data_IF_361117710292
#
_entry.id   IF_361117710292
#
_cell.length_a   1.000
_cell.length_b   1.000
_cell.length_c   1.000
_cell.angle_alpha   90.00
_cell.angle_beta   90.00
_cell.angle_gamma   90.00
#
_symmetry.space_group_name_H-M   'P 1'
#
loop_
_entity.id
_entity.type
_entity.pdbx_description
1 polymer ?
#
# COMPACT_ATOMS: atom_id res chain seq x y z
N UNK A 1 -9.02 42.14 -20.31
CA UNK A 1 -8.68 40.87 -21.18
C UNK A 1 -8.02 40.60 -20.96
N UNK A 2 -6.84 40.03 -20.05
CA UNK A 2 -5.52 39.59 -20.09
C UNK A 2 -5.11 38.64 -19.29
N UNK A 3 -4.38 37.82 -19.50
CA UNK A 3 -3.73 36.38 -19.15
C UNK A 3 -4.10 35.73 -18.05
N UNK A 4 -4.77 34.85 -18.81
CA UNK A 4 -5.05 33.32 -17.97
C UNK A 4 -4.15 32.42 -19.16
N UNK A 5 -2.80 32.69 -18.89
CA UNK A 5 -1.77 32.02 -19.48
C UNK A 5 -0.36 32.06 -18.81
N UNK A 6 -0.29 32.23 -17.66
CA UNK A 6 0.75 31.82 -16.64
C UNK A 6 0.83 30.04 -16.48
N UNK A 7 0.73 29.36 -17.67
CA UNK A 7 1.54 27.75 -17.82
C UNK A 7 2.49 28.21 -16.32
N UNK A 8 2.33 27.75 -15.21
CA UNK A 8 2.93 27.60 -14.22
C UNK A 8 4.19 26.17 -14.71
N UNK A 9 5.08 26.19 -15.10
CA UNK A 9 5.96 25.53 -15.71
C UNK A 9 6.45 24.31 -14.58
N UNK A 10 5.23 23.75 -14.03
CA UNK A 10 4.90 22.51 -12.70
C UNK A 10 6.07 21.64 -13.51
N UNK A 11 7.47 21.43 -13.22
CA UNK A 11 8.52 20.37 -13.44
C UNK A 11 7.60 19.18 -12.55
N UNK A 12 6.85 18.14 -12.55
CA UNK A 12 6.84 16.93 -11.83
C UNK A 12 8.46 16.28 -11.65
N UNK A 13 8.91 16.21 -10.58
CA UNK A 13 10.30 15.67 -10.13
C UNK A 13 9.72 14.43 -9.55
N UNK A 14 9.90 12.98 -10.16
CA UNK A 14 9.04 11.60 -9.44
C UNK A 14 9.77 11.73 -8.48
N UNK A 15 9.10 11.23 -7.28
CA UNK A 15 9.40 10.53 -5.99
C UNK A 15 8.56 9.76 -5.54
N UNK A 16 9.19 8.49 -5.25
CA UNK A 16 8.76 7.25 -4.60
C UNK A 16 7.81 7.54 -3.94
N UNK A 17 6.30 7.21 -2.86
CA UNK A 17 5.69 7.48 -2.30
C UNK A 17 5.80 7.40 -1.15
N UNK A 18 6.62 6.12 -1.19
CA UNK A 18 7.65 5.48 0.52
C UNK A 18 8.75 6.86 0.80
N UNK A 19 9.44 7.22 -0.40
CA UNK A 19 10.66 8.54 0.31
C UNK A 19 9.28 9.89 0.55
N UNK A 20 8.53 10.29 0.18
CA UNK A 20 7.57 11.43 0.41
C UNK A 20 6.91 11.05 1.87
N UNK A 21 6.51 9.68 2.13
CA UNK A 21 6.04 9.13 3.45
C UNK A 21 7.70 9.32 4.38
N UNK A 22 8.57 9.02 4.10
CA UNK A 22 9.51 8.97 5.08
C UNK A 22 10.41 10.17 5.75
N UNK A 23 10.05 10.94 4.61
CA UNK A 23 10.46 12.80 5.02
C UNK A 23 8.93 12.89 5.58
N UNK A 24 7.82 12.77 5.72
CA UNK A 24 6.89 13.26 6.54
C UNK A 24 7.29 12.43 8.22
N UNK A 25 7.50 11.43 8.72
CA UNK A 25 8.10 10.70 9.18
C UNK A 25 9.07 11.59 10.27
N UNK A 26 9.76 11.64 9.32
CA UNK A 26 11.61 12.32 9.66
C UNK A 26 10.57 13.99 10.25
N UNK A 27 9.78 15.14 9.67
CA UNK A 27 9.32 16.32 9.91
C UNK A 27 8.57 16.32 11.10
N UNK A 28 7.57 14.94 11.47
CA UNK A 28 6.69 14.63 11.90
C UNK A 28 6.41 13.90 12.87
N UNK A 29 7.26 13.25 13.26
CA UNK A 29 7.54 11.88 13.99
C UNK A 29 6.19 11.24 14.93
N UNK A 30 5.66 12.56 15.94
CA UNK A 30 4.92 11.86 17.04
C UNK A 30 3.39 12.21 16.23
N UNK A 31 3.25 12.89 15.41
CA UNK A 31 2.08 13.36 15.00
C UNK A 31 1.19 12.06 14.54
N UNK A 32 -0.53 12.10 14.85
CA UNK A 32 -0.77 10.83 14.52
C UNK A 32 -1.17 10.75 12.88
N UNK A 33 -0.51 9.75 12.11
CA UNK A 33 -0.72 8.93 10.66
C UNK A 33 -1.73 8.94 10.72
N UNK A 34 -2.87 7.72 11.45
CA UNK A 34 -3.43 7.10 10.75
C UNK A 34 -4.46 6.51 12.22
N UNK A 35 -5.68 6.64 12.54
CA UNK A 35 -6.00 6.24 13.39
C UNK A 35 -7.64 5.44 13.09
N UNK A 36 -7.72 4.66 13.73
CA UNK A 36 -9.51 3.74 13.98
C UNK A 36 -10.04 3.81 14.57
N UNK A 37 -11.50 3.29 15.51
CA UNK A 37 -12.05 3.48 16.33
C UNK A 37 -11.37 2.60 17.54
N UNK A 38 -10.36 2.19 17.37
CA UNK A 38 -10.07 1.17 18.23
C UNK A 38 -8.32 1.62 19.02
N UNK A 39 -7.67 2.34 17.68
CA UNK A 39 -6.11 2.45 17.76
C UNK A 39 -5.85 4.04 16.64
N UNK A 40 -4.51 4.03 17.15
CA UNK A 40 -3.55 5.08 16.27
C UNK A 40 -2.53 4.91 16.53
N UNK A 41 -2.24 4.91 15.48
CA UNK A 41 -0.31 5.54 15.14
C UNK A 41 0.24 6.87 15.02
N UNK A 42 1.25 7.40 15.30
CA UNK A 42 2.34 8.54 14.90
C UNK A 42 2.99 8.19 13.58
N UNK A 43 3.35 8.71 12.76
CA UNK A 43 4.31 8.63 11.76
C UNK A 43 5.10 7.68 12.18
N UNK A 44 5.81 8.07 13.44
CA UNK A 44 7.06 6.96 13.86
C UNK A 44 6.66 5.57 14.47
N UNK A 45 5.66 4.97 14.66
CA UNK A 45 5.03 4.02 15.00
C UNK A 45 4.48 2.87 13.95
N UNK A 46 3.75 3.45 12.60
CA UNK A 46 3.39 3.06 11.66
C UNK A 46 4.70 3.07 10.66
N UNK A 47 6.11 3.79 10.46
CA UNK A 47 6.60 3.41 9.88
C UNK A 47 7.53 2.33 10.33
N UNK A 48 7.45 2.19 11.80
CA UNK A 48 8.55 0.80 12.30
C UNK A 48 7.71 -0.09 11.89
N UNK A 49 6.64 -0.36 11.77
CA UNK A 49 5.86 -1.22 11.37
C UNK A 49 5.76 -1.87 9.81
N UNK A 50 5.98 -0.78 9.25
CA UNK A 50 6.04 -0.65 8.06
C UNK A 50 7.28 -1.65 7.55
N UNK A 51 8.04 -1.17 8.33
CA UNK A 51 9.49 -0.84 8.08
C UNK A 51 9.63 -2.80 8.62
N UNK A 52 9.75 -3.55 9.51
CA UNK A 52 9.92 -4.65 9.98
C UNK A 52 9.19 -5.33 8.68
N UNK A 53 7.90 -5.09 8.69
CA UNK A 53 7.34 -5.70 7.64
C UNK A 53 7.68 -5.68 6.26
N UNK A 54 8.23 -4.82 6.07
CA UNK A 54 9.28 -4.69 4.61
C UNK A 54 10.48 -5.22 4.76
N UNK A 55 11.58 -5.58 5.60
CA UNK A 55 12.47 -5.90 5.45
C UNK A 55 12.41 -7.56 5.49
N UNK A 56 10.97 -8.16 6.45
CA UNK A 56 10.92 -9.74 6.41
C UNK A 56 10.53 -9.54 4.84
N UNK A 57 9.89 -8.81 4.43
CA UNK A 57 9.64 -9.47 2.90
C UNK A 57 10.39 -9.27 1.63
N UNK A 58 11.76 -8.53 2.13
CA UNK A 58 13.18 -8.35 1.40
C UNK A 58 13.66 -9.76 1.90
N UNK A 59 13.66 -10.13 2.71
CA UNK A 59 14.62 -11.88 3.20
C UNK A 59 14.11 -12.70 2.62
N UNK A 60 12.36 -12.48 2.34
CA UNK A 60 11.46 -13.67 1.64
C UNK A 60 11.49 -13.33 0.11
N UNK A 61 12.62 -12.75 -0.62
CA UNK A 61 12.90 -12.08 -1.67
C UNK A 61 11.77 -11.51 -2.23
N UNK A 62 10.63 -10.58 -1.86
CA UNK A 62 9.70 -9.37 -2.36
C UNK A 62 10.65 -8.32 -3.19
N UNK A 63 10.54 -7.90 -4.00
CA UNK A 63 11.00 -6.43 -4.57
C UNK A 63 10.35 -6.47 -5.94
N UNK A 64 10.56 -5.57 -6.82
CA UNK A 64 10.08 -5.28 -8.23
C UNK A 64 9.23 -6.50 -8.97
N UNK A 65 8.35 -5.50 -9.39
CA UNK A 65 7.16 -6.50 -10.34
C UNK A 65 6.07 -7.84 -9.51
N UNK A 66 7.20 -7.79 -8.22
CA UNK A 66 6.13 -8.70 -6.98
C UNK A 66 5.01 -8.32 -6.32
N UNK A 67 3.41 -9.00 -6.93
CA UNK A 67 2.53 -8.41 -6.40
C UNK A 67 2.26 -9.59 -4.64
N UNK A 68 2.16 -8.33 -3.90
CA UNK A 68 1.41 -9.82 -2.59
C UNK A 68 0.30 -9.33 -2.34
N UNK A 69 -0.48 -10.25 -2.46
CA UNK A 69 -1.74 -10.52 -1.75
C UNK A 69 -2.02 -9.97 -0.33
N UNK A 70 -2.91 -9.06 -0.02
CA UNK A 70 -3.36 -8.99 1.02
C UNK A 70 -5.15 -9.09 1.94
N UNK A 71 -5.17 -9.55 2.83
CA UNK A 71 -6.53 -10.15 3.38
C UNK A 71 -6.63 -9.62 4.51
N UNK A 72 -6.83 -8.77 4.79
CA UNK A 72 -6.87 -7.58 6.08
C UNK A 72 -7.82 -6.90 6.87
N UNK A 73 -8.67 -6.61 7.85
CA UNK A 73 -9.28 -5.71 7.96
C UNK A 73 -9.07 -4.58 8.23
N UNK A 74 -10.53 -3.35 7.63
CA UNK A 74 -9.63 -1.63 7.44
C UNK A 74 -9.07 -1.53 9.08
N UNK A 75 -7.91 -1.78 9.58
CA UNK A 75 -7.12 -1.55 10.89
C UNK A 75 -5.96 -0.07 10.92
N UNK A 76 -5.36 -0.09 11.36
CA UNK A 76 -4.11 0.72 11.42
C UNK A 76 -3.00 0.10 10.82
N UNK A 77 -2.93 -1.27 10.73
CA UNK A 77 -2.35 -2.13 10.50
C UNK A 77 -2.43 -2.32 8.65
N UNK A 78 -3.51 -2.19 8.31
CA UNK A 78 -3.61 -2.15 7.15
C UNK A 78 -2.87 -1.53 6.33
N UNK A 79 -2.46 -0.17 6.76
CA UNK A 79 -1.74 0.65 6.27
C UNK A 79 0.01 0.37 6.43
N UNK A 80 0.07 -0.04 7.59
CA UNK A 80 1.50 -0.72 7.65
C UNK A 80 2.01 -1.70 6.49
N UNK A 81 1.15 -2.69 6.27
CA UNK A 81 1.32 -3.62 5.36
C UNK A 81 1.47 -2.88 4.14
N UNK A 82 0.71 -1.85 3.94
CA UNK A 82 0.54 -1.63 2.38
C UNK A 82 1.95 -0.57 2.43
N UNK A 83 2.12 -0.09 3.46
CA UNK A 83 3.73 0.67 3.50
C UNK A 83 5.25 -0.18 2.93
N UNK A 84 4.64 -1.17 3.71
CA UNK A 84 5.77 -2.34 4.04
C UNK A 84 5.81 -3.07 2.84
N UNK A 85 5.11 -3.22 1.69
CA UNK A 85 5.27 -3.82 0.49
C UNK A 85 5.71 -3.02 -0.34
N UNK A 86 5.18 -1.73 -0.09
CA UNK A 86 5.67 -0.96 -0.97
C UNK A 86 7.11 -0.58 -0.54
N UNK A 87 7.78 -0.20 0.39
CA UNK A 87 9.21 -0.46 0.74
C UNK A 87 10.06 -1.13 0.70
N UNK A 88 9.36 -2.57 0.64
CA UNK A 88 10.51 -4.07 0.04
C UNK A 88 10.51 -3.59 -1.77
N UNK A 89 9.81 -2.72 -2.14
CA UNK A 89 9.85 -2.67 -3.90
C UNK A 89 8.87 -3.89 -4.57
N UNK A 90 7.73 -4.18 -3.81
CA UNK A 90 6.80 -4.79 -4.23
C UNK A 90 5.49 -4.28 -4.82
N UNK A 91 4.55 -5.28 -5.43
CA UNK A 91 3.52 -4.20 -4.88
C UNK A 91 2.40 -5.04 -4.72
N UNK A 92 1.03 -4.43 -4.05
CA UNK A 92 0.14 -5.10 -3.15
C UNK A 92 -1.34 -5.43 -4.14
N UNK A 93 -1.75 -6.40 -3.96
CA UNK A 93 -2.85 -6.86 -4.71
C UNK A 93 -4.09 -6.92 -2.92
N UNK A 94 -5.26 -6.24 -2.99
CA UNK A 94 -6.41 -6.64 -1.92
C UNK A 94 -7.63 -7.08 -2.20
N UNK A 95 -7.95 -7.89 -1.24
CA UNK A 95 -9.40 -8.53 -1.26
C UNK A 95 -9.65 -8.60 0.23
N UNK A 96 -10.82 -8.05 0.21
CA UNK A 96 -11.08 -8.00 1.81
C UNK A 96 -11.72 -8.95 2.38
N UNK A 97 -11.61 -9.13 3.92
CA UNK A 97 -11.80 -10.05 4.26
C UNK A 97 -13.26 -10.94 4.33
N UNK A 98 -14.34 -10.12 3.45
CA UNK A 98 -15.50 -10.18 3.76
C UNK A 98 -15.79 -10.96 2.93
N UNK A 99 -14.67 -10.85 1.24
CA UNK A 99 -15.42 -10.95 0.11
C UNK A 99 -15.49 -12.72 0.07
N UNK A 100 -16.53 -13.35 -1.39
CA UNK A 100 -16.35 -14.89 -1.76
C UNK A 100 -15.44 -15.45 -1.57
N UNK A 101 -15.27 -16.86 -1.43
CA UNK A 101 -14.08 -17.34 -1.46
C UNK A 101 -13.44 -17.24 -2.93
N UNK A 102 -14.46 -17.72 -3.98
CA UNK A 102 -14.21 -17.56 -5.02
C UNK A 102 -13.62 -16.77 -5.71
N UNK A 103 -14.14 -15.41 -4.91
CA UNK A 103 -13.63 -14.20 -5.41
C UNK A 103 -12.51 -13.47 -5.28
N UNK A 104 -11.87 -14.04 -3.78
CA UNK A 104 -10.50 -14.08 -3.86
C UNK A 104 -9.49 -14.78 -4.05
N UNK A 105 -10.16 -15.96 -4.86
CA UNK A 105 -9.45 -16.72 -5.22
C UNK A 105 -9.11 -16.73 -6.88
N UNK A 106 -10.38 -15.95 -7.05
CA UNK A 106 -9.70 -15.56 -8.55
C UNK A 106 -8.63 -14.16 -8.79
N UNK A 107 -9.22 -13.27 -7.41
CA UNK A 107 -7.84 -11.81 -7.63
C UNK A 107 -6.75 -12.41 -7.40
N UNK A 108 -6.27 -13.27 -6.49
CA UNK A 108 -4.84 -13.78 -6.21
C UNK A 108 -4.05 -14.61 -7.42
N UNK A 109 -5.14 -15.64 -7.96
CA UNK A 109 -4.76 -16.77 -8.95
C UNK A 109 -4.11 -15.65 -10.27
N UNK A 110 -5.03 -14.71 -10.49
CA UNK A 110 -4.78 -13.90 -12.20
C UNK A 110 -4.02 -12.70 -11.73
N UNK A 111 -3.66 -12.33 -10.44
CA UNK A 111 -2.37 -11.22 -10.02
C UNK A 111 -1.51 -12.56 -10.03
N UNK A 112 -1.36 -13.44 -9.80
CA UNK A 112 0.03 -14.18 -9.98
C UNK A 112 0.45 -14.12 -8.21
N UNK A 113 -0.08 -13.93 -7.26
CA UNK A 113 0.55 -13.51 -6.43
C UNK A 113 1.10 -14.82 -5.33
N UNK A 114 2.59 -14.73 -4.90
CA UNK A 114 3.35 -15.35 -4.30
C UNK A 114 3.26 -15.52 -2.98
N UNK A 115 3.12 -14.58 -2.37
CA UNK A 115 2.51 -13.98 -0.93
C UNK A 115 0.85 -14.04 -0.47
N UNK A 116 0.44 -14.01 0.68
CA UNK A 116 -0.60 -13.24 1.02
C UNK A 116 -0.51 -12.96 2.33
N UNK A 117 -0.41 -11.75 2.92
CA UNK A 117 -0.84 -11.25 4.46
C UNK A 117 -1.41 -11.25 4.65
N UNK A 118 -1.95 -11.66 5.90
CA UNK A 118 -3.29 -11.81 6.69
C UNK A 118 -2.71 -11.86 8.45
N UNK A 119 -3.90 -11.68 8.80
CA UNK A 119 -3.97 -12.12 10.24
C UNK A 119 -3.95 -13.66 10.98
N UNK A 120 -3.47 -14.32 12.00
CA UNK A 120 -3.93 -15.36 12.32
C UNK A 120 -5.17 -15.48 12.61
N UNK A 121 -6.15 -14.82 12.89
CA UNK A 121 -6.80 -14.90 12.88
C UNK A 121 -7.87 -15.31 11.26
N UNK A 122 -7.70 -14.16 10.65
CA UNK A 122 -7.94 -14.67 9.42
C UNK A 122 -7.63 -15.93 8.90
N UNK A 123 -6.47 -16.11 8.91
CA UNK A 123 -5.99 -17.35 8.52
C UNK A 123 -6.51 -18.31 9.17
N UNK A 124 -6.97 -18.70 10.67
CA UNK A 124 -7.69 -19.61 10.94
C UNK A 124 -9.15 -20.11 10.47
N UNK A 125 -9.84 -18.52 10.46
CA UNK A 125 -10.96 -18.43 9.99
C UNK A 125 -11.69 -18.83 8.19
N UNK A 126 -10.52 -19.23 7.60
CA UNK A 126 -10.62 -18.74 6.13
C UNK A 126 -9.43 -19.99 5.86
N UNK A 127 -9.32 -21.14 6.60
CA UNK A 127 -7.94 -21.99 6.64
C UNK A 127 -8.31 -22.97 4.95
N UNK A 128 -9.91 -23.25 4.78
CA UNK A 128 -9.69 -23.74 3.38
C UNK A 128 -9.24 -22.90 2.52
N UNK A 129 -9.85 -21.75 2.11
CA UNK A 129 -9.35 -21.03 1.31
C UNK A 129 -7.90 -21.11 0.66
N UNK A 130 -7.35 -21.24 1.67
CA UNK A 130 -5.69 -20.54 2.15
C UNK A 130 -5.01 -21.77 1.35
N UNK A 131 -5.92 -22.95 1.96
CA UNK A 131 -5.31 -24.44 1.54
C UNK A 131 -5.40 -24.29 -0.51
N UNK A 132 -6.20 -24.00 -0.75
CA UNK A 132 -6.82 -24.23 -2.04
C UNK A 132 -5.35 -23.12 -3.34
N UNK A 133 -4.72 -22.08 -2.75
CA UNK A 133 -4.21 -21.31 -2.86
C UNK A 133 -2.54 -21.71 -2.83
N UNK A 134 -2.12 -22.03 -4.54
CA UNK A 134 -0.72 -21.83 -4.84
C UNK A 134 0.32 -20.74 -4.77
N UNK A 135 -0.03 -20.22 -3.02
CA UNK A 135 1.46 -19.14 -2.65
C UNK A 135 1.37 -19.16 -1.22
N UNK A 136 2.37 -19.00 -0.55
CA UNK A 136 2.65 -18.62 0.80
C UNK A 136 1.84 -17.59 1.55
N UNK A 137 1.32 -18.01 2.67
CA UNK A 137 0.33 -17.25 4.04
C UNK A 137 1.64 -16.79 4.74
N UNK A 138 1.35 -15.24 4.78
CA UNK A 138 2.46 -14.98 5.83
C UNK A 138 1.41 -14.55 6.94
N UNK A 139 1.88 -14.51 8.17
CA UNK A 139 0.92 -13.97 9.27
C UNK A 139 1.81 -12.60 9.90
N UNK A 140 0.86 -11.20 9.55
CA UNK A 140 1.44 -10.26 10.25
C UNK A 140 1.91 -10.42 11.24
N UNK A 141 1.20 -11.00 12.55
CA UNK A 141 2.33 -11.21 14.08
C UNK A 141 3.76 -11.15 13.83
N UNK A 142 3.78 -12.55 12.74
CA UNK A 142 5.23 -12.66 12.21
C UNK A 142 6.36 -11.77 11.71
N UNK A 143 5.69 -10.98 10.88
CA UNK A 143 6.68 -9.91 10.05
C UNK A 143 6.79 -8.83 10.73
N UNK A 144 6.12 -8.59 11.60
CA UNK A 144 5.79 -7.58 12.79
C UNK A 144 7.67 -7.93 13.67
N UNK A 145 7.01 -9.32 13.79
CA UNK A 145 8.53 -9.94 14.95
C UNK A 145 10.18 -9.49 13.98
N UNK A 146 10.11 -9.05 13.01
CA UNK A 146 11.56 -8.83 12.47
C UNK A 146 12.44 -7.65 13.01
N UNK A 147 13.58 -7.89 13.84
CA UNK A 147 13.98 -6.38 14.56
C UNK A 147 14.27 -5.65 13.85
N UNK A 148 14.61 -5.56 12.53
CA UNK A 148 15.17 -4.45 11.56
C UNK A 148 14.16 -4.04 11.35
N UNK A 149 13.95 -2.50 12.11
CA UNK A 149 13.09 -1.21 12.07
C UNK A 149 13.39 -0.40 11.25
N UNK A 150 14.93 -0.49 10.91
CA UNK A 150 15.42 1.01 9.77
C UNK A 150 14.60 0.91 8.49
N UNK A 151 14.63 1.77 7.66
CA UNK A 151 14.48 1.81 6.39
C UNK A 151 15.03 0.97 5.42
N UNK A 152 14.20 0.31 4.75
CA UNK A 152 15.04 -0.48 3.83
C UNK A 152 15.45 0.52 2.86
N UNK A 153 16.73 -0.44 2.25
CA UNK A 153 17.17 1.04 1.08
C UNK A 153 16.88 -0.41 -0.62
N UNK A 154 15.53 0.42 -0.54
CA UNK A 154 15.33 -0.22 -2.41
C UNK A 154 15.32 1.03 -3.23
N UNK A 155 15.79 0.74 -4.98
CA UNK A 155 15.30 1.06 -5.45
C UNK A 155 14.10 0.90 -6.49
N UNK A 156 13.27 1.93 -6.06
CA UNK A 156 11.67 2.34 -6.36
C UNK A 156 11.99 3.23 -8.03
N UNK A 157 11.80 2.66 -9.18
CA UNK A 157 11.44 2.74 -10.17
C UNK A 157 9.81 4.06 -10.46
N UNK A 158 9.82 5.26 -11.71
CA UNK A 158 8.60 5.41 -11.64
C UNK A 158 7.75 4.40 -12.25
N UNK A 159 8.08 3.81 -13.41
CA UNK A 159 7.28 2.65 -13.83
C UNK A 159 7.21 1.39 -12.87
N UNK A 160 8.11 1.03 -12.19
CA UNK A 160 7.70 0.15 -10.99
C UNK A 160 6.51 -0.21 -10.62
N UNK A 161 5.56 -1.26 -10.67
CA UNK A 161 4.03 -1.48 -10.09
C UNK A 161 3.94 -1.20 -8.59
N UNK A 162 3.27 -0.65 -8.48
CA UNK A 162 2.92 0.07 -7.19
C UNK A 162 1.54 -0.98 -6.78
N UNK A 163 0.46 -0.93 -7.13
CA UNK A 163 -0.71 -2.09 -6.90
C UNK A 163 -1.64 -2.21 -8.18
N UNK A 164 -2.15 -3.47 -7.76
CA UNK A 164 -3.04 -3.82 -8.31
C UNK A 164 -4.41 -3.72 -7.96
N UNK A 165 -5.97 -3.08 -8.29
CA UNK A 165 -7.00 -3.07 -8.24
C UNK A 165 -8.05 -3.99 -9.03
N UNK A 166 -8.35 -4.34 -8.67
CA UNK A 166 -9.67 -5.49 -9.29
C UNK A 166 -11.12 -4.99 -8.87
N UNK A 167 -11.75 -4.47 -10.20
CA UNK A 167 -13.02 -3.91 -10.14
C UNK A 167 -13.63 -4.81 -10.97
N UNK A 168 -15.45 -4.70 -10.60
CA UNK A 168 -16.04 -5.50 -11.48
C UNK A 168 -16.09 -5.48 -12.92
N UNK A 169 -16.01 -6.02 -13.61
CA UNK A 169 -15.93 -5.98 -14.93
C UNK A 169 -17.38 -6.01 -15.70
N UNK A 170 -17.70 -5.12 -16.69
CA UNK A 170 -18.59 -5.35 -17.09
C UNK A 170 -18.84 -6.90 -18.05
N UNK A 171 -18.16 -7.92 -17.91
CA UNK A 171 -18.05 -9.03 -18.41
C UNK A 171 -18.39 -10.14 -17.91
N UNK A 172 -18.81 -9.10 -16.05
CA UNK A 172 -19.03 -10.27 -15.13
C UNK A 172 -18.31 -10.62 -13.95
N UNK A 173 -16.42 -11.01 -14.61
CA UNK A 173 -15.36 -11.45 -14.62
C UNK A 173 -14.27 -10.30 -13.41
N UNK A 174 -14.03 -9.75 -12.42
CA UNK A 174 -12.87 -8.78 -11.97
C UNK A 174 -12.28 -8.65 -12.95
N UNK A 175 -11.59 -7.51 -13.12
CA UNK A 175 -10.36 -6.69 -14.09
C UNK A 175 -9.51 -6.11 -13.09
N UNK A 176 -8.07 -6.38 -13.28
CA UNK A 176 -6.75 -6.04 -12.44
C UNK A 176 -6.43 -5.14 -13.40
N UNK A 177 -6.84 -3.52 -12.17
CA UNK A 177 -6.22 -2.27 -12.84
C UNK A 177 -4.73 -1.79 -11.99
N UNK A 178 -3.52 -2.03 -12.72
CA UNK A 178 -2.33 -2.06 -12.72
C UNK A 178 -2.33 -0.66 -12.60
N UNK A 179 -1.38 0.17 -11.15
CA UNK A 179 -0.92 1.09 -11.09
C UNK A 179 0.76 1.64 -10.67
N UNK A 180 1.15 1.98 -11.63
CA UNK A 180 2.64 2.40 -11.10
C UNK A 180 3.04 3.47 -10.11
N UNK A 181 4.22 3.15 -9.65
CA UNK A 181 4.51 4.27 -8.90
C UNK A 181 4.41 5.62 -9.28
N UNK A 182 4.72 6.06 -10.32
CA UNK A 182 4.08 7.26 -10.87
C UNK A 182 3.32 8.16 -11.25
N UNK A 183 2.28 7.25 -11.48
CA UNK A 183 1.01 7.43 -10.88
C UNK A 183 0.43 7.79 -9.64
N UNK A 184 0.78 6.97 -9.02
CA UNK A 184 0.41 7.47 -7.35
C UNK A 184 1.32 8.84 -7.41
N UNK A 185 2.58 9.29 -7.03
CA UNK A 185 3.22 9.91 -6.86
C UNK A 185 2.87 11.27 -7.35
N UNK A 186 2.11 11.64 -8.65
CA UNK A 186 1.85 12.44 -9.27
C UNK A 186 0.43 12.61 -8.47
N UNK A 187 -0.64 11.41 -8.54
CA UNK A 187 -1.52 11.70 -7.17
C UNK A 187 -1.59 12.29 -6.34
N UNK A 188 -0.30 12.40 -5.22
CA UNK A 188 -0.51 12.65 -4.38
C UNK A 188 0.74 14.12 -3.83
N UNK A 189 1.32 14.47 -5.17
CA UNK A 189 2.49 15.70 -5.14
C UNK A 189 1.86 16.45 -5.02
N UNK A 190 1.94 17.63 -4.15
CA UNK A 190 1.38 19.03 -3.73
C UNK A 190 1.46 19.88 -4.92
N UNK A 191 1.24 19.50 -6.28
CA UNK A 191 1.11 20.66 -7.58
C UNK A 191 -0.30 21.18 -7.15
N UNK A 192 -0.22 22.24 -7.66
CA UNK A 192 -1.32 23.51 -7.67
C UNK A 192 -3.14 23.13 -7.97
N UNK A 193 -2.86 22.36 -9.10
CA UNK A 193 -4.14 21.63 -9.27
C UNK A 193 -4.63 20.52 -8.00
N UNK A 194 -3.64 20.01 -7.82
CA UNK A 194 -3.83 19.03 -7.02
C UNK A 194 -4.14 19.57 -5.62
N UNK A 195 -3.78 20.62 -5.30
CA UNK A 195 -4.15 21.56 -4.03
C UNK A 195 -5.48 22.09 -4.01
N UNK A 196 -5.90 22.15 -5.09
CA UNK A 196 -7.60 22.72 -5.05
C UNK A 196 -8.31 21.70 -4.69
N UNK A 197 -7.88 20.26 -5.57
CA UNK A 197 -9.45 19.00 -5.30
C UNK A 197 -8.93 18.66 -4.03
N UNK A 198 -7.47 18.46 -3.49
CA UNK A 198 -7.24 18.10 -2.28
C UNK A 198 -6.66 19.25 -0.96
N UNK A 199 -7.76 20.28 -1.10
CA UNK A 199 -7.47 20.98 0.29
C UNK A 199 -7.13 20.76 1.30
N UNK A 200 -7.38 19.69 1.72
CA UNK A 200 -6.81 17.97 2.93
C UNK A 200 -5.45 18.32 2.92
N UNK A 201 -4.42 18.31 1.99
CA UNK A 201 -3.59 18.56 2.23
C UNK A 201 -2.39 19.23 2.90
N UNK A 202 -2.79 20.40 3.03
CA UNK A 202 -2.82 21.74 3.82
C UNK A 202 -2.71 21.50 5.71
N UNK A 203 -3.67 20.29 5.86
CA UNK A 203 -4.51 20.11 7.60
C UNK A 203 -2.96 18.97 8.00
N UNK A 204 -2.18 18.86 6.55
CA UNK A 204 -1.71 17.49 7.35
C UNK A 204 -2.01 16.14 7.55
N UNK A 205 -3.04 15.42 7.38
CA UNK A 205 -4.12 14.39 6.69
C UNK A 205 -4.24 13.97 5.65
N UNK A 206 -3.46 12.76 5.16
CA UNK A 206 -3.94 12.20 3.86
C UNK A 206 -4.43 11.15 4.48
N UNK A 207 -6.33 11.23 3.94
CA UNK A 207 -7.12 9.94 4.53
C UNK A 207 -7.09 9.44 2.90
N UNK A 208 -6.45 8.51 2.87
CA UNK A 208 -6.47 7.74 1.54
C UNK A 208 -7.62 6.55 2.07
N UNK A 209 -8.67 7.36 1.69
CA UNK A 209 -10.13 6.40 1.55
C UNK A 209 -10.31 5.82 0.30
N UNK A 210 -9.30 4.54 0.40
CA UNK A 210 -9.91 3.55 -0.97
C UNK A 210 -11.05 2.93 -1.17
N UNK A 211 -12.45 3.46 -1.71
CA UNK A 211 -13.21 2.33 -1.62
C UNK A 211 -13.46 0.92 -1.67
#
# INVERSE_FOLDING_TARGET
MSDINEKSNFVFEFQPVTKLFEEQVRLHPDKCAVASSKESFTYAQLNERANRIANSLIEKGVGCEKIVGVVLERCCDFYAVRQGILKAGGAFAVAAPDYPDDRVQFIFEDAGVPFIITTKEIAKDRQELFSRLSCTVLLLEELLENPNAGNPDTRIKEHDLCYCIYTSGSTGKPKGVMIEHINLANFVNPNPKNAETYGYVSRGSVSLSMA
#
